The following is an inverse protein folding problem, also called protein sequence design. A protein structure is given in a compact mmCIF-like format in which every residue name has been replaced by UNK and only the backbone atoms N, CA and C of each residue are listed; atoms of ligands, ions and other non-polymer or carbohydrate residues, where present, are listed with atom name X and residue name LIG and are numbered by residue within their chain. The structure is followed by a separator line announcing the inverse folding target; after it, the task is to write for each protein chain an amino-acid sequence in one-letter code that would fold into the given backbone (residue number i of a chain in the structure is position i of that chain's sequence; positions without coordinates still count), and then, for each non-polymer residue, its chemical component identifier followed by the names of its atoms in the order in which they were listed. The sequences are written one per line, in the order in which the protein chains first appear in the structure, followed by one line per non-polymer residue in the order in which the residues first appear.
data_IF_576396330726
#
_entry.id   IF_576396330726
#
_cell.length_a   1.000
_cell.length_b   1.000
_cell.length_c   1.000
_cell.angle_alpha   90.00
_cell.angle_beta   90.00
_cell.angle_gamma   90.00
#
_symmetry.space_group_name_H-M   'P 1'
#
loop_
_entity.id
_entity.type
_entity.pdbx_description
1 polymer ?
#
# COMPACT_ATOMS: atom_id res chain seq x y z
N UNK A 1 17.00 -1.88 23.86
CA UNK A 1 17.23 -2.91 22.24
C UNK A 1 16.12 -2.30 21.91
N UNK A 2 16.49 -1.64 20.37
CA UNK A 2 14.94 -1.06 19.73
C UNK A 2 14.30 -2.11 19.00
N UNK A 3 12.75 -1.38 19.03
CA UNK A 3 11.57 -2.38 18.98
C UNK A 3 12.02 -2.83 17.06
N UNK A 4 12.50 -4.05 16.78
CA UNK A 4 12.48 -4.29 15.64
C UNK A 4 11.44 -5.18 14.77
N UNK A 5 11.04 -3.84 13.91
CA UNK A 5 9.80 -4.60 13.11
C UNK A 5 9.89 -5.18 12.03
N UNK A 6 9.76 -6.51 11.20
CA UNK A 6 10.31 -6.86 10.23
C UNK A 6 9.05 -7.70 9.97
N UNK A 7 8.41 -6.90 8.43
CA UNK A 7 7.07 -7.51 7.99
C UNK A 7 8.15 -8.62 6.74
N UNK A 8 7.57 -10.20 7.42
CA UNK A 8 8.17 -10.89 5.82
C UNK A 8 6.83 -11.80 5.09
N UNK A 9 7.34 -12.26 4.23
CA UNK A 9 6.21 -13.15 3.48
C UNK A 9 6.58 -14.69 4.39
N UNK A 10 5.45 -15.04 4.56
CA UNK A 10 5.01 -16.42 5.44
C UNK A 10 4.45 -17.25 4.60
N UNK A 11 4.78 -18.34 4.12
CA UNK A 11 4.10 -19.90 3.51
C UNK A 11 3.66 -20.69 4.90
N UNK A 12 1.97 -20.35 4.98
CA UNK A 12 0.96 -21.60 6.14
C UNK A 12 0.49 -22.94 5.36
N UNK A 13 1.01 -23.61 5.67
CA UNK A 13 0.26 -24.75 5.15
C UNK A 13 -1.49 -25.42 6.09
N UNK A 14 -2.23 -25.23 5.61
CA UNK A 14 -3.33 -25.61 6.03
C UNK A 14 -3.87 -26.94 5.48
N UNK A 15 -4.01 -28.50 5.65
CA UNK A 15 -4.13 -29.27 5.51
C UNK A 15 -3.10 -29.84 3.72
N UNK A 16 -3.63 -30.10 3.39
CA UNK A 16 -3.39 -29.95 1.60
C UNK A 16 -2.58 -28.89 0.74
N UNK A 17 -3.11 -27.81 1.24
CA UNK A 17 -2.78 -26.31 0.86
C UNK A 17 -2.13 -25.43 1.14
N UNK A 18 -0.99 -24.89 0.48
CA UNK A 18 -0.27 -23.43 0.90
C UNK A 18 -0.85 -22.18 1.28
N UNK A 19 -0.24 -21.45 1.79
CA UNK A 19 -1.53 -20.39 1.89
C UNK A 19 -0.57 -19.19 2.28
N UNK A 20 -0.68 -17.96 1.19
CA UNK A 20 0.98 -16.92 1.42
C UNK A 20 0.51 -15.42 2.82
N UNK A 21 0.96 -15.67 3.01
CA UNK A 21 0.87 -14.27 3.96
C UNK A 21 1.57 -13.52 4.54
N UNK A 22 1.49 -12.05 4.48
CA UNK A 22 2.43 -11.34 5.60
C UNK A 22 2.23 -11.38 6.84
N UNK A 23 2.96 -11.31 7.55
CA UNK A 23 3.66 -11.48 9.12
C UNK A 23 4.58 -10.21 9.78
N UNK A 24 4.48 -10.29 10.71
CA UNK A 24 4.90 -8.91 11.46
C UNK A 24 5.80 -9.69 12.72
N UNK A 25 7.56 -9.66 12.67
CA UNK A 25 7.83 -10.07 14.27
C UNK A 25 7.84 -9.08 15.09
N UNK A 26 7.39 -9.21 16.10
CA UNK A 26 7.44 -8.17 17.10
C UNK A 26 8.32 -9.03 18.39
N UNK A 27 9.56 -8.40 18.17
CA UNK A 27 10.43 -7.98 19.60
C UNK A 27 10.18 -7.41 20.72
N UNK A 28 9.77 -7.97 21.74
CA UNK A 28 9.76 -7.05 23.15
C UNK A 28 10.91 -6.84 23.93
N UNK A 29 11.18 -6.19 24.58
CA UNK A 29 12.15 -5.74 25.47
C UNK A 29 12.71 -6.86 26.29
N UNK A 30 11.77 -7.82 26.83
CA UNK A 30 11.92 -8.48 27.92
C UNK A 30 12.16 -9.98 26.73
N UNK A 31 12.90 -9.78 25.90
CA UNK A 31 13.45 -10.92 24.99
C UNK A 31 11.97 -11.98 24.30
N UNK A 32 10.34 -11.47 24.55
CA UNK A 32 9.21 -12.37 23.83
C UNK A 32 9.35 -12.04 22.23
N UNK A 33 9.00 -12.79 21.33
CA UNK A 33 8.95 -12.76 20.04
C UNK A 33 7.48 -13.52 19.87
N UNK A 34 6.78 -12.18 19.01
CA UNK A 34 5.63 -13.09 18.88
C UNK A 34 5.08 -12.55 17.47
N UNK A 35 4.84 -13.37 16.66
CA UNK A 35 4.51 -13.19 15.09
C UNK A 35 2.98 -12.75 15.06
N UNK A 36 2.53 -11.56 14.36
CA UNK A 36 1.67 -11.44 13.76
C UNK A 36 1.20 -11.23 12.74
N UNK A 37 0.08 -11.78 12.04
CA UNK A 37 -0.50 -11.96 10.69
C UNK A 37 -1.27 -10.70 10.42
N UNK A 38 0.14 -9.67 9.15
CA UNK A 38 -0.84 -8.65 9.19
C UNK A 38 -1.65 -8.91 7.88
N UNK A 39 -1.62 -10.11 7.23
CA UNK A 39 -2.62 -10.08 5.57
C UNK A 39 -2.36 -11.51 5.26
N UNK A 40 -3.52 -11.89 4.90
CA UNK A 40 -3.63 -13.19 3.80
C UNK A 40 -3.58 -12.69 2.36
N UNK A 41 -2.84 -13.30 1.40
CA UNK A 41 -2.94 -13.29 0.24
C UNK A 41 -3.28 -14.53 -0.66
N UNK A 42 -4.11 -15.61 -0.35
CA UNK A 42 -4.47 -17.00 -0.50
C UNK A 42 -3.30 -17.59 -0.85
N UNK A 43 -4.19 -18.94 -1.26
CA UNK A 43 -3.04 -19.80 -1.83
C UNK A 43 -1.99 -19.81 -2.20
N UNK A 44 -0.89 -20.56 -2.14
CA UNK A 44 0.34 -20.11 -2.82
C UNK A 44 0.41 -20.26 -4.15
N UNK A 45 0.96 -19.10 -4.98
CA UNK A 45 0.48 -19.09 -5.94
C UNK A 45 2.06 -18.08 -6.57
N UNK A 46 2.53 -18.11 -7.63
CA UNK A 46 3.57 -17.18 -8.10
C UNK A 46 3.13 -15.47 -7.77
N UNK A 47 1.94 -15.34 -8.14
CA UNK A 47 1.12 -13.92 -8.12
C UNK A 47 0.79 -13.50 -6.84
N UNK A 48 0.60 -14.53 -5.78
CA UNK A 48 0.28 -13.81 -4.32
C UNK A 48 1.52 -13.99 -3.73
N UNK A 49 2.89 -14.65 -4.13
CA UNK A 49 4.06 -14.28 -3.59
C UNK A 49 4.64 -13.12 -3.82
N UNK A 50 4.22 -12.61 -5.34
CA UNK A 50 4.92 -11.13 -5.92
C UNK A 50 4.26 -9.92 -5.09
N UNK A 51 2.87 -10.36 -4.59
CA UNK A 51 2.25 -9.57 -4.30
C UNK A 51 2.54 -9.39 -2.45
N UNK A 52 2.95 -10.45 -1.80
CA UNK A 52 3.01 -10.49 -0.46
C UNK A 52 4.53 -9.75 -0.28
N UNK A 53 5.54 -9.98 -1.54
CA UNK A 53 6.57 -9.32 -1.41
C UNK A 53 6.57 -7.70 -1.15
N UNK A 54 5.96 -7.38 -2.44
CA UNK A 54 5.65 -5.81 -1.94
C UNK A 54 4.85 -5.39 -1.49
N UNK A 55 3.86 -6.02 -0.77
CA UNK A 55 3.47 -5.14 0.42
C UNK A 55 4.38 -5.66 1.77
N UNK A 56 5.14 -6.75 2.16
CA UNK A 56 6.25 -6.67 2.86
C UNK A 56 7.28 -5.46 2.57
N UNK A 57 7.88 -5.48 1.60
CA UNK A 57 8.66 -4.32 1.67
C UNK A 57 8.23 -2.82 1.70
N UNK A 58 6.65 -2.33 1.47
CA UNK A 58 6.31 -1.20 1.51
C UNK A 58 6.03 -1.14 2.95
N UNK A 59 5.95 -2.21 3.61
CA UNK A 59 5.47 -2.31 5.28
C UNK A 59 7.54 -2.16 6.04
N UNK A 60 8.24 -2.47 5.53
CA UNK A 60 9.53 -2.47 6.10
C UNK A 60 10.24 -1.27 5.85
N UNK A 61 9.75 -0.86 4.55
CA UNK A 61 10.31 1.00 4.21
C UNK A 61 9.43 1.82 5.13
N UNK A 62 8.14 1.54 6.05
CA UNK A 62 7.70 2.39 6.44
C UNK A 62 8.78 2.78 8.11
N UNK A 63 9.55 1.60 8.24
CA UNK A 63 10.06 1.58 9.66
C UNK A 63 11.36 2.02 9.50
N UNK A 64 11.91 1.60 8.39
CA UNK A 64 13.48 2.38 8.13
C UNK A 64 13.27 4.10 7.67
N UNK A 65 12.21 4.47 7.59
CA UNK A 65 12.49 6.09 7.04
C UNK A 65 10.59 6.35 8.48
N UNK A 66 11.74 7.10 9.32
CA UNK A 66 10.52 7.09 10.63
C UNK A 66 9.77 8.14 9.94
N UNK A 67 10.07 9.66 9.26
CA UNK A 67 8.95 10.26 8.81
C UNK A 67 8.36 10.05 7.85
N UNK A 68 8.07 8.61 7.14
CA UNK A 68 7.68 8.21 5.67
C UNK A 68 5.96 8.04 6.96
N UNK A 69 4.86 8.34 6.27
CA UNK A 69 3.87 7.76 6.26
C UNK A 69 3.47 6.39 5.98
N UNK A 70 2.21 6.02 6.84
CA UNK A 70 1.86 4.47 7.03
C UNK A 70 1.19 3.99 5.74
N UNK A 71 1.20 2.92 5.22
CA UNK A 71 0.33 2.66 4.40
C UNK A 71 -0.75 1.89 4.96
N UNK A 72 -2.01 2.30 5.03
CA UNK A 72 -3.87 1.73 5.59
C UNK A 72 -3.59 0.65 5.09
N UNK A 73 -3.51 -0.52 6.09
CA UNK A 73 -3.49 -1.55 6.36
C UNK A 73 -4.54 -2.70 5.43
N UNK A 74 -5.66 -2.21 5.05
CA UNK A 74 -6.58 -2.26 4.57
C UNK A 74 -6.12 -1.94 2.85
N UNK A 75 -6.18 -3.20 2.11
CA UNK A 75 -5.63 -3.11 0.55
C UNK A 75 -6.40 -2.56 -0.36
N UNK A 76 -5.65 -1.96 -0.59
CA UNK A 76 -6.55 -1.05 -1.84
C UNK A 76 -7.28 0.32 -1.83
N UNK A 77 -7.02 1.70 -2.57
CA UNK A 77 -8.19 1.67 -2.87
C UNK A 77 -9.25 1.54 -3.66
N UNK A 78 -9.70 0.60 -2.95
CA UNK A 78 -10.65 -0.37 -3.52
C UNK A 78 -12.22 0.03 -3.50
N UNK A 79 -12.25 0.73 -2.36
CA UNK A 79 -13.26 1.54 -2.27
C UNK A 79 -13.57 2.77 -3.67
N UNK A 80 -12.20 3.78 -3.18
CA UNK A 80 -11.97 4.58 -4.01
C UNK A 80 -12.21 4.76 -5.79
N UNK A 81 -12.11 3.69 -5.63
CA UNK A 81 -11.84 2.92 -7.72
C UNK A 81 -13.25 2.55 -7.71
N UNK A 82 -13.67 1.46 -6.49
CA UNK A 82 -15.17 1.13 -6.83
C UNK A 82 -15.96 2.38 -7.03
N UNK A 83 -15.88 3.24 -6.41
CA UNK A 83 -17.16 5.01 -6.85
C UNK A 83 -16.75 5.00 -8.14
N UNK A 84 -15.74 5.03 -9.08
CA UNK A 84 -15.58 5.44 -10.08
C UNK A 84 -15.63 4.11 -11.26
N UNK A 85 -16.00 2.93 -10.86
CA UNK A 85 -15.79 1.89 -12.03
C UNK A 85 -17.31 1.54 -11.43
N UNK A 86 -18.25 1.26 -10.52
CA UNK A 86 -19.69 1.16 -10.14
C UNK A 86 -20.64 2.34 -10.89
N UNK A 87 -20.14 2.12 -12.32
CA UNK A 87 -21.49 2.57 -12.67
C UNK A 87 -22.14 1.26 -12.90
N UNK A 88 -23.58 0.75 -13.73
CA UNK A 88 -24.20 -0.20 -13.11
C UNK A 88 -23.87 -1.46 -13.76
N UNK A 89 -22.24 -1.97 -14.07
CA UNK A 89 -22.12 -3.34 -14.23
C UNK A 89 -21.46 -4.13 -13.00
N UNK A 90 -21.98 -3.97 -12.02
CA UNK A 90 -21.20 -4.62 -10.93
C UNK A 90 -20.49 -6.08 -10.76
N UNK A 91 -19.27 -6.16 -11.75
CA UNK A 91 -18.84 -6.99 -12.25
C UNK A 91 -16.85 -7.41 -11.77
N UNK A 92 -16.67 -6.62 -11.37
CA UNK A 92 -15.00 -6.17 -11.61
C UNK A 92 -14.26 -6.40 -10.10
N UNK A 93 -14.19 -7.42 -9.84
CA UNK A 93 -13.61 -7.90 -8.28
C UNK A 93 -12.32 -8.23 -9.33
N UNK A 94 -11.41 -7.16 -8.75
CA UNK A 94 -9.99 -7.58 -8.87
C UNK A 94 -8.97 -9.12 -8.75
N UNK A 95 -9.59 -9.39 -8.06
CA UNK A 95 -9.56 -11.09 -7.76
C UNK A 95 -9.93 -11.86 -9.10
N UNK A 96 -10.76 -11.44 -10.06
CA UNK A 96 -11.39 -12.05 -11.15
C UNK A 96 -10.71 -11.46 -12.56
N UNK A 97 -10.43 -10.28 -12.36
CA UNK A 97 -9.93 -9.65 -13.88
C UNK A 97 -8.85 -8.85 -13.33
N UNK A 98 -7.55 -9.18 -13.84
CA UNK A 98 -6.22 -9.05 -13.44
C UNK A 98 -6.03 -7.87 -14.55
N UNK A 99 -5.86 -8.42 -15.82
CA UNK A 99 -6.17 -7.56 -16.93
C UNK A 99 -6.95 -5.65 -16.44
N UNK A 100 -8.49 -5.90 -15.76
CA UNK A 100 -8.86 -4.99 -15.36
C UNK A 100 -8.51 -3.84 -14.39
N UNK A 101 -7.43 -4.91 -12.88
CA UNK A 101 -7.12 -3.82 -12.42
C UNK A 101 -5.78 -3.48 -12.90
N UNK A 102 -4.86 -3.86 -13.71
CA UNK A 102 -3.82 -3.51 -14.58
C UNK A 102 -4.36 -2.21 -15.32
N UNK A 103 -5.05 -2.48 -16.08
CA UNK A 103 -5.84 -1.28 -16.32
C UNK A 103 -5.84 -0.13 -15.55
N UNK A 104 -6.96 -0.18 -14.49
CA UNK A 104 -7.29 0.64 -13.34
C UNK A 104 -6.43 2.01 -12.77
N UNK A 105 -5.02 0.65 -12.72
CA UNK A 105 -3.82 1.43 -11.84
C UNK A 105 -3.20 1.83 -13.20
N UNK A 106 -2.94 1.77 -14.09
CA UNK A 106 -2.67 2.64 -15.22
C UNK A 106 -2.83 3.49 -15.37
N UNK A 107 -4.50 3.83 -15.27
CA UNK A 107 -5.21 4.91 -15.63
C UNK A 107 -5.11 6.12 -14.25
N UNK A 108 -5.06 5.14 -12.72
CA UNK A 108 -4.73 5.99 -12.19
C UNK A 108 -3.60 6.78 -12.22
N UNK A 109 -2.48 5.88 -12.42
CA UNK A 109 -0.66 5.98 -12.51
C UNK A 109 -1.28 7.75 -13.94
N UNK A 110 -2.12 7.91 -14.85
CA UNK A 110 -1.87 8.46 -15.77
C UNK A 110 -2.47 10.13 -15.38
N UNK A 111 -3.89 9.32 -14.24
CA UNK A 111 -4.36 10.78 -14.14
C UNK A 111 -3.68 11.65 -12.85
N UNK A 112 -2.94 10.58 -12.29
CA UNK A 112 -1.88 11.40 -10.88
C UNK A 112 -0.98 11.74 -11.79
N UNK A 113 -0.32 11.52 -13.33
CA UNK A 113 0.87 12.34 -13.74
C UNK A 113 -0.16 13.96 -14.36
N UNK A 114 -1.03 13.52 -14.75
CA UNK A 114 -1.66 14.78 -15.44
C UNK A 114 -1.77 15.47 -14.16
N UNK A 115 -2.35 15.34 -12.79
CA UNK A 115 -2.66 16.25 -12.22
C UNK A 115 -1.75 16.58 -11.78
N UNK A 116 -0.31 15.87 -11.13
CA UNK A 116 1.11 17.05 -10.86
C UNK A 116 1.78 18.06 -11.65
N UNK A 117 1.34 17.11 -13.47
CA UNK A 117 1.92 18.22 -14.02
C UNK A 117 0.66 19.55 -14.50
N UNK A 118 -0.49 19.54 -14.23
CA UNK A 118 -1.06 20.52 -14.34
C UNK A 118 -1.66 21.23 -13.02
N UNK A 119 -1.20 20.88 -11.66
CA UNK A 119 -1.69 21.62 -10.46
C UNK A 119 -0.59 21.59 -9.53
N UNK A 120 0.75 20.72 -10.09
CA UNK A 120 1.92 20.60 -8.90
C UNK A 120 1.67 19.36 -8.05
N UNK A 121 2.89 18.87 -7.49
CA UNK A 121 2.63 17.80 -6.40
C UNK A 121 2.20 18.16 -5.32
N UNK A 122 2.24 19.14 -5.09
CA UNK A 122 1.21 19.37 -3.11
C UNK A 122 0.08 19.62 -3.29
N UNK A 123 -0.65 20.26 -4.34
CA UNK A 123 -1.82 20.18 -4.86
C UNK A 123 -2.74 18.73 -5.45
N UNK A 124 -1.69 17.74 -5.91
CA UNK A 124 -1.93 16.58 -6.35
C UNK A 124 -2.33 15.50 -4.97
N UNK A 125 -1.20 15.23 -3.79
CA UNK A 125 -1.14 15.41 -2.78
C UNK A 125 -2.66 15.54 -2.28
N UNK A 126 -3.01 17.12 -1.68
CA UNK A 126 -4.58 17.42 -1.15
C UNK A 126 -5.39 16.86 -2.22
N UNK A 127 -5.59 16.59 -3.33
CA UNK A 127 -6.62 15.56 -3.67
C UNK A 127 -7.06 14.70 -3.60
N UNK A 128 -5.31 13.50 -3.42
CA UNK A 128 -5.55 12.16 -3.99
C UNK A 128 -5.79 11.63 -2.42
N UNK A 129 -4.97 12.42 -1.34
CA UNK A 129 -4.99 11.99 0.29
C UNK A 129 -5.83 12.99 0.63
N UNK A 130 -7.08 12.99 0.92
CA UNK A 130 -8.03 13.49 1.57
C UNK A 130 -7.89 13.23 3.42
N UNK A 131 -7.30 12.09 3.41
CA UNK A 131 -7.18 11.76 5.17
C UNK A 131 -6.21 13.20 5.86
N UNK A 132 -5.11 13.12 5.25
CA UNK A 132 -4.42 14.28 5.47
C UNK A 132 -5.67 15.65 5.84
N UNK A 133 -5.58 15.94 7.17
CA UNK A 133 -6.57 16.96 7.17
C UNK A 133 -5.97 18.32 7.62
N UNK A 134 -5.01 18.65 7.75
CA UNK A 134 -4.13 19.52 8.21
C UNK A 134 -2.87 19.98 6.85
N UNK A 135 -2.53 21.35 6.84
CA UNK A 135 -1.50 21.62 5.85
C UNK A 135 -0.27 21.10 6.06
N UNK A 136 -0.11 20.64 7.55
CA UNK A 136 1.16 20.45 8.38
C UNK A 136 1.53 19.08 7.93
N UNK A 137 0.45 18.01 7.96
CA UNK A 137 0.12 16.95 7.39
C UNK A 137 0.35 16.90 5.76
N UNK A 138 0.06 17.26 5.48
CA UNK A 138 0.43 17.98 3.42
C UNK A 138 1.72 17.87 3.70
N UNK A 139 2.36 19.03 4.41
CA UNK A 139 3.58 19.80 3.88
C UNK A 139 4.31 18.42 4.09
N UNK A 140 4.43 17.84 5.53
CA UNK A 140 5.28 16.42 5.87
C UNK A 140 4.85 15.34 4.85
N UNK A 141 4.05 14.95 4.22
CA UNK A 141 4.10 14.22 3.04
C UNK A 141 4.47 14.86 1.76
N UNK A 142 4.73 16.11 1.59
CA UNK A 142 4.89 16.29 0.34
C UNK A 142 6.62 16.48 0.61
N UNK A 143 7.04 17.06 1.85
CA UNK A 143 8.51 16.89 2.05
C UNK A 143 8.99 15.62 1.62
N UNK A 144 8.34 14.57 2.51
CA UNK A 144 8.82 13.27 2.17
C UNK A 144 8.97 12.65 0.37
N UNK A 145 7.81 12.98 0.05
CA UNK A 145 7.52 12.29 -1.56
C UNK A 145 8.46 13.16 -2.03
N UNK A 146 8.65 14.43 -2.09
CA UNK A 146 9.11 15.18 -3.40
C UNK A 146 10.99 14.98 -3.24
N UNK A 147 11.30 14.31 -2.79
CA UNK A 147 12.83 13.45 -2.97
C UNK A 147 12.91 12.41 -3.77
N UNK A 148 11.51 11.81 -3.87
CA UNK A 148 11.75 10.40 -4.64
C UNK A 148 11.58 10.81 -6.14
N UNK A 149 12.31 9.47 -6.87
CA UNK A 149 12.00 9.65 -8.64
C UNK A 149 10.60 10.32 -9.00
N UNK A 150 10.66 10.65 -10.16
CA UNK A 150 9.15 10.71 -10.11
C UNK A 150 7.69 9.85 -10.44
N UNK A 151 8.44 8.72 -10.97
CA UNK A 151 7.72 7.33 -11.25
C UNK A 151 7.40 6.79 -9.82
N UNK A 152 8.09 7.10 -9.09
CA UNK A 152 8.31 6.83 -7.30
C UNK A 152 6.87 7.77 -6.53
N UNK A 153 7.02 8.65 -7.32
CA UNK A 153 6.15 10.34 -6.75
C UNK A 153 4.57 9.60 -6.91
N UNK A 154 4.54 9.19 -8.43
CA UNK A 154 2.97 8.72 -9.25
C UNK A 154 2.97 7.61 -8.29
N UNK A 155 3.30 6.25 -8.28
CA UNK A 155 3.13 4.91 -7.47
C UNK A 155 2.63 5.21 -6.06
N UNK A 156 3.31 6.09 -5.25
CA UNK A 156 3.10 6.31 -4.06
C UNK A 156 1.47 7.57 -3.84
N UNK A 157 0.95 7.99 -4.67
CA UNK A 157 -0.22 8.90 -4.68
C UNK A 157 -0.85 7.69 -5.34
N UNK A 158 -1.05 7.22 -5.93
CA UNK A 158 -2.01 6.12 -6.62
C UNK A 158 -2.45 5.42 -4.59
N UNK A 159 -1.71 5.27 -4.29
CA UNK A 159 -1.98 4.12 -2.80
C UNK A 159 -2.13 5.35 -1.49
N UNK A 160 -3.16 5.02 -0.97
CA UNK A 160 -3.84 5.74 0.82
C UNK A 160 -2.57 5.27 1.32
N UNK A 161 -2.34 6.33 2.04
CA UNK A 161 -1.02 6.19 3.25
C UNK A 161 -2.46 7.16 4.82
N UNK A 162 -1.72 6.88 5.30
CA UNK A 162 -1.77 8.15 6.91
C UNK A 162 -0.55 8.25 7.71
N UNK A 163 -1.07 9.28 8.95
CA UNK A 163 0.20 9.34 9.94
C UNK A 163 -0.30 8.05 11.17
N UNK A 164 0.13 7.71 11.74
CA UNK A 164 -0.13 6.50 13.14
C UNK A 164 -0.16 7.68 14.33
#
# INVERSE_FOLDING_TARGET
MERRYKARVRVTRVGARKYVQVVQDIFYPDGRHTVKTLKSFGPLSERSLRLAKAFAEDINRVYSEPNAPCLKVNPLPREKFRSLGEGPLGIISPETTPLVTHALTRAAEFGVRFLIRRFGLKEAIRLLQPHLKSDEEVERFYKWIKEKPFEEQVRMLVKDWYYP
#
